data_IF_608005809505
#
_entry.id   IF_608005809505
#
_cell.length_a   1.000
_cell.length_b   1.000
_cell.length_c   1.000
_cell.angle_alpha   90.00
_cell.angle_beta   90.00
_cell.angle_gamma   90.00
#
_symmetry.space_group_name_H-M   'P 1'
#
loop_
_entity.id
_entity.type
_entity.pdbx_description
1 polymer ?
#
# COMPACT_ATOMS: atom_id res chain seq x y z
N UNK A 1 2.51 -37.14 -30.81
CA UNK A 1 1.90 -36.35 -30.84
C UNK A 1 1.31 -35.54 -29.39
N UNK A 2 0.65 -36.77 -28.65
CA UNK A 2 -0.12 -35.96 -27.04
C UNK A 2 1.26 -35.14 -26.19
N UNK A 3 2.57 -35.87 -26.29
CA UNK A 3 3.25 -35.66 -25.74
C UNK A 3 4.20 -34.27 -25.97
N UNK A 4 4.14 -33.84 -26.82
CA UNK A 4 4.74 -32.33 -27.69
C UNK A 4 3.50 -31.81 -27.51
N UNK A 5 2.36 -31.65 -28.30
CA UNK A 5 1.53 -30.59 -27.54
C UNK A 5 1.22 -30.55 -26.08
N UNK A 6 1.27 -31.28 -25.11
CA UNK A 6 1.59 -31.01 -23.72
C UNK A 6 2.90 -29.89 -23.55
N UNK A 7 3.74 -30.50 -24.01
CA UNK A 7 4.74 -30.03 -23.57
C UNK A 7 4.43 -28.23 -24.16
N UNK A 8 4.35 -27.73 -24.99
CA UNK A 8 3.96 -26.67 -25.61
C UNK A 8 3.07 -26.14 -24.92
N UNK A 9 2.12 -26.32 -24.51
CA UNK A 9 0.89 -25.85 -23.53
C UNK A 9 1.23 -25.95 -22.03
N UNK A 10 2.24 -26.56 -21.68
CA UNK A 10 3.31 -26.11 -20.27
C UNK A 10 4.06 -25.07 -20.40
N UNK A 11 4.73 -24.84 -21.20
CA UNK A 11 5.85 -23.67 -21.85
C UNK A 11 5.07 -22.70 -21.96
N UNK A 12 4.16 -22.69 -22.96
CA UNK A 12 3.31 -21.38 -23.26
C UNK A 12 2.23 -21.20 -22.06
N UNK A 13 1.92 -21.45 -20.91
CA UNK A 13 1.61 -21.55 -19.56
C UNK A 13 2.26 -20.96 -18.85
N UNK A 14 3.36 -21.61 -18.43
CA UNK A 14 4.36 -20.88 -17.76
C UNK A 14 5.13 -19.52 -18.46
N UNK A 15 4.93 -19.17 -19.56
CA UNK A 15 5.09 -18.25 -20.19
C UNK A 15 3.59 -16.91 -20.01
N UNK A 16 2.74 -17.08 -19.97
CA UNK A 16 1.97 -16.09 -19.99
C UNK A 16 1.81 -16.07 -18.71
N UNK A 17 1.88 -17.24 -17.37
CA UNK A 17 2.00 -16.90 -15.61
C UNK A 17 2.98 -16.10 -15.29
N UNK A 18 4.02 -16.09 -15.99
CA UNK A 18 5.27 -14.90 -15.74
C UNK A 18 5.17 -13.41 -16.00
N UNK A 19 4.78 -13.35 -17.18
CA UNK A 19 4.19 -12.23 -18.21
C UNK A 19 3.13 -11.62 -17.15
N UNK A 20 2.17 -12.45 -16.55
CA UNK A 20 1.27 -11.75 -15.77
C UNK A 20 1.82 -11.64 -14.36
N UNK A 21 2.53 -12.38 -13.74
CA UNK A 21 3.53 -12.00 -12.38
C UNK A 21 4.09 -10.75 -13.04
N UNK A 22 5.15 -10.22 -13.54
CA UNK A 22 5.94 -9.58 -14.10
C UNK A 22 5.19 -8.27 -14.53
N UNK A 23 3.86 -8.06 -15.16
CA UNK A 23 3.24 -7.42 -15.23
C UNK A 23 2.36 -6.77 -14.51
N UNK A 24 1.92 -7.48 -13.46
CA UNK A 24 1.29 -7.37 -12.10
C UNK A 24 1.99 -6.78 -11.24
N UNK A 25 3.34 -7.06 -11.21
CA UNK A 25 4.01 -5.99 -10.64
C UNK A 25 4.79 -4.76 -10.79
N UNK A 26 5.07 -4.69 -12.11
CA UNK A 26 4.97 -3.13 -12.72
C UNK A 26 3.95 -2.31 -12.16
N UNK A 27 2.49 -2.75 -12.67
CA UNK A 27 1.28 -1.97 -12.17
C UNK A 27 1.44 -1.71 -10.77
N UNK A 28 1.69 -2.64 -9.87
CA UNK A 28 2.02 -2.58 -8.48
C UNK A 28 3.09 -1.33 -7.97
N UNK A 29 3.98 -0.96 -8.77
CA UNK A 29 5.44 -0.16 -8.40
C UNK A 29 4.88 1.22 -8.97
N UNK A 30 3.90 1.54 -10.27
CA UNK A 30 3.79 1.96 -10.73
C UNK A 30 2.51 2.78 -9.48
N UNK A 31 1.51 2.20 -9.17
CA UNK A 31 0.27 2.45 -8.10
C UNK A 31 1.37 2.91 -7.33
N UNK A 32 2.23 2.10 -6.42
CA UNK A 32 2.82 2.44 -5.15
C UNK A 32 3.60 3.73 -5.49
N UNK A 33 4.10 4.35 -6.60
CA UNK A 33 5.01 5.56 -6.58
C UNK A 33 4.11 6.30 -7.18
N UNK A 34 2.72 5.95 -7.58
CA UNK A 34 1.50 7.53 -7.70
C UNK A 34 1.01 7.64 -6.33
N UNK A 35 0.49 6.58 -5.20
CA UNK A 35 0.13 7.07 -4.80
C UNK A 35 0.98 7.39 -2.94
N UNK A 36 2.18 6.68 -3.38
CA UNK A 36 2.94 6.96 -2.17
C UNK A 36 3.94 8.22 -2.44
N UNK A 37 4.09 9.23 -3.29
CA UNK A 37 4.60 10.56 -3.77
C UNK A 37 5.45 10.92 -2.68
N UNK A 38 5.15 11.01 -1.30
CA UNK A 38 5.37 11.27 0.09
C UNK A 38 6.81 10.06 0.76
N UNK A 39 6.89 9.24 0.31
CA UNK A 39 8.07 8.48 0.21
C UNK A 39 9.40 8.68 -0.40
N UNK A 40 8.97 9.52 -1.70
CA UNK A 40 9.84 9.77 -2.94
C UNK A 40 10.06 11.34 -2.46
N UNK A 41 9.46 11.89 -2.51
CA UNK A 41 9.52 13.54 -2.23
C UNK A 41 9.48 14.06 -0.90
N UNK A 42 9.15 13.95 0.53
CA UNK A 42 8.55 14.19 1.66
C UNK A 42 8.93 15.52 2.11
N UNK A 43 10.02 16.03 1.59
CA UNK A 43 10.45 17.83 2.17
C UNK A 43 9.56 18.03 1.05
N UNK A 44 8.52 18.23 0.47
CA UNK A 44 7.63 18.90 -0.29
C UNK A 44 6.30 18.35 -0.14
N UNK A 45 6.24 18.60 1.52
CA UNK A 45 4.60 18.27 2.07
C UNK A 45 5.17 19.42 3.41
N UNK A 46 4.42 20.06 3.65
CA UNK A 46 4.33 21.18 4.35
C UNK A 46 3.23 20.84 5.33
N UNK A 47 3.88 21.02 6.63
CA UNK A 47 3.23 20.66 8.23
C UNK A 47 2.28 21.89 8.54
N UNK A 48 0.88 21.18 8.38
CA UNK A 48 -0.62 22.37 8.73
C UNK A 48 -0.92 22.05 10.04
N UNK A 49 -2.06 22.75 11.05
CA UNK A 49 -2.49 22.88 11.80
C UNK A 49 -3.91 23.11 10.98
N UNK A 50 -5.17 22.34 11.30
CA UNK A 50 -6.64 22.52 10.42
C UNK A 50 -7.63 22.19 11.04
N UNK A 51 -8.42 21.86 10.95
CA UNK A 51 -9.66 21.96 11.17
C UNK A 51 -10.48 20.72 11.35
N UNK A 52 -10.64 19.45 11.93
CA UNK A 52 -11.14 18.00 11.79
C UNK A 52 -12.59 18.04 11.99
N UNK A 53 -12.93 18.20 10.65
CA UNK A 53 -14.73 17.78 10.03
C UNK A 53 -15.51 17.11 10.52
N UNK A 54 -14.68 16.04 9.70
CA UNK A 54 -15.31 14.42 9.53
C UNK A 54 -14.39 13.32 9.82
N UNK A 55 -14.25 12.06 10.63
CA UNK A 55 -13.44 11.31 10.70
C UNK A 55 -14.64 9.75 9.98
N UNK A 56 -13.85 8.89 9.11
CA UNK A 56 -14.61 7.84 8.61
C UNK A 56 -13.57 6.82 9.25
N UNK A 57 -14.40 6.02 10.10
CA UNK A 57 -13.70 4.67 11.07
C UNK A 57 -14.42 3.08 9.77
N UNK A 58 -13.47 2.62 9.82
CA UNK A 58 -13.06 1.44 9.19
C UNK A 58 -14.38 0.46 10.51
N UNK A 59 -15.78 -0.15 9.53
CA UNK A 59 -16.75 -0.86 10.26
C UNK A 59 -16.21 -2.35 10.48
N UNK A 60 -15.16 -3.22 10.32
CA UNK A 60 -15.25 -4.42 10.09
C UNK A 60 -15.66 -5.11 11.04
N UNK A 61 -16.71 -5.71 10.81
CA UNK A 61 -17.80 -7.25 11.96
C UNK A 61 -16.78 -7.91 12.47
N UNK A 62 -16.77 -7.60 13.79
CA UNK A 62 -15.67 -8.25 14.98
C UNK A 62 -14.40 -7.35 15.47
N UNK A 63 -14.20 -6.40 14.79
CA UNK A 63 -12.98 -5.51 14.94
C UNK A 63 -13.08 -4.20 15.97
N UNK A 64 -12.50 -3.25 16.23
CA UNK A 64 -13.27 -2.36 17.02
C UNK A 64 -13.04 -1.41 15.69
N UNK A 65 -13.97 -0.63 16.36
CA UNK A 65 -13.88 0.70 14.70
C UNK A 65 -12.21 1.65 15.14
N UNK A 66 -11.68 1.48 13.53
CA UNK A 66 -10.40 2.36 13.43
C UNK A 66 -11.08 3.36 12.38
N UNK A 67 -10.41 5.02 13.25
CA UNK A 67 -10.18 5.98 12.15
C UNK A 67 -8.97 5.55 11.08
N UNK A 68 -9.74 5.65 9.80
CA UNK A 68 -9.01 5.27 8.89
C UNK A 68 -8.61 6.77 7.99
N UNK A 69 -9.87 7.68 7.62
CA UNK A 69 -9.83 8.72 7.15
C UNK A 69 -10.32 10.41 7.55
N UNK A 70 -9.75 11.35 7.23
CA UNK A 70 -10.36 12.42 7.99
C UNK A 70 -10.49 13.81 6.33
N UNK A 71 -10.86 14.46 7.05
CA UNK A 71 -11.55 15.56 6.36
C UNK A 71 -11.64 16.66 6.83
N UNK A 72 -11.19 17.86 6.24
CA UNK A 72 -10.97 19.53 6.55
C UNK A 72 -11.47 20.31 5.43
N UNK A 73 -12.61 21.23 5.82
CA UNK A 73 -12.96 22.13 4.54
C UNK A 73 -11.43 22.95 4.43
N UNK A 74 -10.76 23.40 5.50
CA UNK A 74 -9.74 24.04 4.91
C UNK A 74 -8.54 23.57 4.16
N UNK A 75 -8.42 22.29 3.77
CA UNK A 75 -7.76 21.77 2.79
C UNK A 75 -8.39 21.42 1.53
N UNK A 76 -7.94 21.90 0.75
CA UNK A 76 -8.73 21.90 -0.35
C UNK A 76 -9.93 21.43 -0.93
N UNK A 77 -10.88 22.47 0.31
CA UNK A 77 -12.46 22.59 -0.10
C UNK A 77 -13.12 20.72 0.92
N UNK A 78 -12.52 20.42 1.52
CA UNK A 78 -12.70 18.66 1.75
C UNK A 78 -12.22 18.00 0.58
N UNK A 79 -11.46 18.00 -0.71
CA UNK A 79 -11.60 17.06 -1.42
C UNK A 79 -10.04 16.12 -1.02
N UNK A 80 -9.50 16.83 -0.41
CA UNK A 80 -8.35 16.16 0.19
C UNK A 80 -8.28 15.14 0.95
N UNK A 81 -8.09 13.81 1.11
CA UNK A 81 -8.12 13.16 2.45
C UNK A 81 -7.37 12.96 2.64
N UNK A 82 -7.19 12.64 4.67
CA UNK A 82 -6.56 12.81 5.48
C UNK A 82 -6.19 11.41 5.89
N UNK A 83 -4.92 10.94 5.26
CA UNK A 83 -5.09 9.31 5.65
C UNK A 83 -4.56 9.49 7.34
N UNK A 84 -5.01 8.16 7.71
CA UNK A 84 -5.12 7.95 9.12
C UNK A 84 -4.26 6.77 9.14
N UNK A 85 -3.00 6.87 8.92
CA UNK A 85 -2.21 5.46 9.07
C UNK A 85 -1.10 4.99 9.89
N UNK A 86 -0.86 3.97 10.33
CA UNK A 86 -0.04 3.60 11.47
C UNK A 86 -0.14 4.14 12.95
N UNK A 87 -1.33 4.62 13.39
CA UNK A 87 -2.17 4.39 15.03
C UNK A 87 -2.35 3.73 15.08
N UNK A 88 -1.68 3.36 16.88
CA UNK A 88 -2.45 2.80 17.52
C UNK A 88 -3.92 2.87 17.92
N UNK A 89 -4.70 1.46 17.85
CA UNK A 89 -5.78 1.17 18.68
C UNK A 89 -6.67 2.57 19.35
N UNK A 90 -7.25 3.25 19.10
CA UNK A 90 -7.79 4.04 20.68
C UNK A 90 -6.62 5.11 20.62
N UNK A 91 -5.55 5.36 19.71
CA UNK A 91 -4.70 6.37 20.34
C UNK A 91 -4.92 7.46 19.35
N UNK A 92 -6.35 7.36 18.48
CA UNK A 92 -6.51 8.86 17.23
C UNK A 92 -6.23 10.47 18.20
N UNK A 93 -7.50 9.79 19.50
CA UNK A 93 -7.57 10.58 19.78
C UNK A 93 -6.15 12.31 20.56
N UNK A 94 -5.31 11.20 20.54
CA UNK A 94 -3.99 12.02 21.24
C UNK A 94 -3.50 12.72 19.96
N UNK A 95 -3.99 12.57 18.89
CA UNK A 95 -3.71 14.03 17.71
C UNK A 95 -4.60 14.71 17.84
N UNK A 96 -6.00 14.56 18.16
CA UNK A 96 -6.92 15.56 17.96
C UNK A 96 -6.86 16.75 19.59
N UNK A 97 -6.81 18.11 18.80
CA UNK A 97 -6.76 18.94 19.85
C UNK A 97 -7.98 19.93 19.72
N UNK A 98 -8.82 19.84 21.08
CA UNK A 98 -9.95 20.48 21.11
C UNK A 98 -9.58 21.72 21.57
N UNK A 99 -10.44 23.25 20.91
CA UNK A 99 -10.07 24.33 21.06
C UNK A 99 -11.52 24.67 20.53
N UNK A 100 -12.06 26.05 21.10
CA UNK A 100 -13.55 26.49 20.70
C UNK A 100 -14.68 25.82 20.28
N UNK A 101 -14.83 24.75 20.98
CA UNK A 101 -15.86 23.72 20.54
C UNK A 101 -15.48 22.59 18.91
N UNK A 102 -14.18 22.91 18.26
CA UNK A 102 -13.70 22.34 17.24
C UNK A 102 -12.86 21.88 17.60
N UNK A 103 -12.72 20.58 17.01
CA UNK A 103 -11.47 19.93 16.63
C UNK A 103 -10.90 20.04 15.86
N UNK A 104 -8.87 20.14 16.25
CA UNK A 104 -7.97 20.16 15.21
C UNK A 104 -6.89 19.07 15.40
N UNK A 105 -5.99 18.91 13.88
CA UNK A 105 -5.17 18.25 13.78
C UNK A 105 -3.96 19.07 13.03
N UNK A 106 -2.91 18.35 13.21
CA UNK A 106 -1.72 18.30 12.19
C UNK A 106 -1.65 17.20 11.16
N UNK A 107 -1.56 17.65 10.00
CA UNK A 107 -1.19 17.26 9.04
C UNK A 107 -0.21 17.64 8.09
N UNK A 108 1.00 16.72 7.37
CA UNK A 108 1.08 16.70 6.65
C UNK A 108 0.86 17.08 4.95
N UNK A 109 0.64 18.36 4.32
CA UNK A 109 0.05 18.41 3.13
C UNK A 109 0.81 18.79 2.01
N UNK A 110 0.73 18.57 1.13
CA UNK A 110 1.52 19.25 -0.57
C UNK A 110 -0.22 19.70 -1.02
N UNK A 111 -0.24 20.76 -2.07
CA UNK A 111 -1.22 21.71 -2.51
C UNK A 111 -1.05 20.38 -4.01
N UNK A 112 -2.61 20.22 -4.00
CA UNK A 112 -3.10 19.99 -5.45
C UNK A 112 -3.20 18.43 -5.20
N UNK A 113 -2.55 17.44 -3.92
CA UNK A 113 -2.90 16.27 -3.86
C UNK A 113 -3.88 15.82 -3.11
N UNK A 114 -4.14 14.54 -3.86
CA UNK A 114 -5.32 13.83 -3.31
C UNK A 114 -5.58 13.40 -1.96
N UNK A 115 -4.41 13.59 -1.67
CA UNK A 115 -3.88 12.71 0.03
C UNK A 115 -3.19 13.81 0.82
N UNK A 116 -3.57 13.54 2.36
CA UNK A 116 -2.65 14.58 2.82
C UNK A 116 -2.23 13.41 4.40
N UNK A 117 -1.52 13.09 5.13
CA UNK A 117 -1.30 12.13 6.04
C UNK A 117 -1.61 13.23 6.91
N UNK A 118 -1.85 11.98 8.66
CA UNK A 118 -2.05 12.79 9.83
C UNK A 118 -0.58 12.93 10.48
N UNK A 119 -0.43 14.26 11.27
CA UNK A 119 1.50 14.61 11.49
C UNK A 119 1.12 14.43 13.66
N UNK A 120 2.46 14.32 14.05
CA UNK A 120 2.25 14.11 15.69
C UNK A 120 2.68 15.99 15.22
N UNK A 121 2.28 17.01 16.64
CA UNK A 121 2.50 17.88 17.33
C UNK A 121 3.82 18.15 16.77
N UNK A 122 4.75 17.65 17.57
CA UNK A 122 5.94 17.53 17.90
C UNK A 122 7.10 16.80 16.68
N UNK A 123 6.54 16.58 15.70
CA UNK A 123 7.30 16.23 14.25
C UNK A 123 7.58 17.06 13.31
N UNK A 124 8.94 17.61 13.43
CA UNK A 124 9.19 18.45 11.89
C UNK A 124 10.01 18.26 11.05
N UNK A 125 10.06 16.95 10.28
CA UNK A 125 10.11 16.48 9.61
C UNK A 125 9.17 15.29 8.84
N UNK A 126 8.80 14.59 7.78
CA UNK A 126 7.59 13.95 7.28
C UNK A 126 8.30 12.58 7.82
N UNK A 127 7.76 11.65 8.67
CA UNK A 127 8.35 10.88 8.95
C UNK A 127 8.00 9.14 7.99
N UNK A 128 8.77 8.88 7.15
CA UNK A 128 8.76 8.51 5.65
C UNK A 128 8.45 6.91 6.36
N UNK A 129 9.56 6.76 7.45
CA UNK A 129 9.93 5.15 7.56
C UNK A 129 8.71 4.96 8.66
N UNK A 130 7.48 5.72 9.49
CA UNK A 130 6.47 5.05 9.75
C UNK A 130 5.28 4.49 8.88
N UNK A 131 5.62 5.27 7.17
CA UNK A 131 4.33 4.70 6.18
C UNK A 131 5.66 3.25 5.40
N UNK A 132 6.90 3.26 5.41
CA UNK A 132 7.14 2.18 4.59
C UNK A 132 6.76 0.86 5.41
N UNK A 133 6.36 0.53 6.67
CA UNK A 133 6.67 -0.63 7.32
C UNK A 133 5.61 -1.76 6.85
N UNK A 134 4.38 -0.91 6.37
CA UNK A 134 3.16 -1.58 5.70
C UNK A 134 3.32 -2.18 4.18
N UNK A 135 3.98 -1.53 3.77
CA UNK A 135 4.14 -1.94 2.49
C UNK A 135 5.67 -3.04 2.26
N UNK A 136 6.30 -2.97 2.97
CA UNK A 136 7.02 -3.92 3.14
C UNK A 136 6.97 -5.65 2.75
N UNK A 137 6.23 -5.90 3.30
CA UNK A 137 5.47 -7.41 3.54
C UNK A 137 5.07 -7.72 2.28
N UNK A 138 4.21 -7.32 1.35
CA UNK A 138 3.99 -7.19 -0.04
C UNK A 138 4.91 -7.00 -1.16
N UNK A 139 6.28 -6.28 -1.07
CA UNK A 139 7.49 -6.88 -1.39
C UNK A 139 7.99 -8.43 -1.12
N UNK A 140 7.83 -8.88 0.01
CA UNK A 140 8.51 -9.66 0.33
C UNK A 140 7.72 -10.99 0.28
N UNK A 141 6.22 -10.74 -0.27
CA UNK A 141 5.19 -11.67 -0.65
C UNK A 141 5.23 -11.79 -1.51
N UNK A 142 5.68 -11.13 -2.65
CA UNK A 142 6.19 -11.05 -4.25
C UNK A 142 7.46 -11.48 -4.58
N UNK A 143 8.43 -11.31 -3.91
CA UNK A 143 9.61 -12.36 -3.73
C UNK A 143 9.57 -13.23 -3.90
N UNK A 144 8.92 -13.72 -2.56
CA UNK A 144 8.49 -15.20 -2.38
C UNK A 144 8.08 -16.40 -3.70
N UNK A 145 6.80 -14.97 -4.00
CA UNK A 145 6.27 -15.96 -5.25
C UNK A 145 6.89 -16.27 -6.45
N UNK A 146 7.79 -15.09 -7.07
CA UNK A 146 8.58 -15.45 -8.07
C UNK A 146 9.27 -16.81 -7.89
N UNK A 147 10.33 -16.95 -6.67
CA UNK A 147 11.16 -17.77 -6.18
C UNK A 147 10.14 -19.16 -6.29
N UNK A 148 8.67 -19.34 -5.64
CA UNK A 148 8.16 -20.36 -5.86
C UNK A 148 7.88 -20.72 -7.30
N UNK A 149 7.66 -20.01 -8.02
CA UNK A 149 7.12 -20.20 -9.39
C UNK A 149 8.68 -20.97 -9.93
N UNK A 150 9.33 -20.01 -10.05
CA UNK A 150 10.66 -20.46 -10.28
C UNK A 150 11.41 -22.09 -9.89
N UNK A 151 10.93 -22.46 -8.74
CA UNK A 151 10.79 -23.78 -8.17
C UNK A 151 9.99 -24.80 -8.57
N UNK A 152 9.01 -24.39 -8.74
CA UNK A 152 7.71 -25.14 -8.86
C UNK A 152 7.94 -25.66 -10.64
N UNK A 153 8.57 -24.35 -11.59
CA UNK A 153 9.08 -24.88 -13.07
C UNK A 153 10.22 -25.90 -12.88
N UNK A 154 11.12 -25.89 -12.16
CA UNK A 154 12.37 -26.69 -12.66
C UNK A 154 11.97 -28.10 -11.97
N UNK A 155 11.14 -28.24 -10.80
CA UNK A 155 11.14 -29.29 -10.05
C UNK A 155 9.75 -30.07 -11.07
N UNK A 156 8.56 -29.57 -11.72
CA UNK A 156 8.08 -30.43 -12.41
C UNK A 156 8.38 -30.71 -13.46
N UNK A 157 9.50 -29.71 -14.49
CA UNK A 157 10.24 -30.25 -15.53
C UNK A 157 11.28 -30.91 -15.29
N UNK A 158 11.79 -30.84 -14.67
CA UNK A 158 13.40 -31.94 -14.36
C UNK A 158 12.50 -33.46 -13.63
N UNK A 159 11.29 -33.46 -13.13
CA UNK A 159 10.42 -34.66 -13.05
C UNK A 159 10.12 -35.13 -14.00
N UNK A 160 9.42 -34.47 -14.98
CA UNK A 160 8.50 -34.88 -16.52
C UNK A 160 9.76 -35.28 -17.49
N UNK A 161 11.25 -34.80 -17.33
CA UNK A 161 12.32 -35.24 -18.19
C UNK A 161 13.07 -37.03 -18.01
N UNK A 162 12.41 -36.99 -16.51
CA UNK A 162 13.18 -38.27 -16.06
C UNK A 162 12.46 -39.50 -16.37
N UNK A 163 11.12 -39.19 -16.53
CA UNK A 163 9.84 -40.50 -16.62
C UNK A 163 10.68 -41.07 -17.67
N UNK A 164 10.20 -42.34 -17.81
CA UNK A 164 10.95 -43.55 -18.96
C UNK A 164 9.96 -43.10 -20.26
N UNK A 165 10.42 -43.18 -21.63
CA UNK A 165 9.95 -43.47 -22.17
C UNK A 165 9.85 -44.18 -22.79
N UNK A 166 7.87 -44.92 -22.87
CA UNK A 166 7.41 -46.08 -23.44
C UNK A 166 6.83 -45.26 -24.38
#
# INVERSE_FOLDING_TARGET
MKRKILGYTYILSYGVLLVMIIGGLILMIISFVQHRDMIFNPDTYTKRFVTLDSVIYSTTKGAPRYPRQAYSNQVNKGKTTIEIVNIEKGTFYNYVQKENDKNYIYIWYKPNEEYAYLAKKEETIFPVKEYLRDDRNLIIVFLATIILNRVLHRYLFKRWWTLPRK
#
